data_IF_959455002342
#
_entry.id   IF_959455002342
#
_cell.length_a   1.000
_cell.length_b   1.000
_cell.length_c   1.000
_cell.angle_alpha   90.00
_cell.angle_beta   90.00
_cell.angle_gamma   90.00
#
_symmetry.space_group_name_H-M   'P 1'
#
loop_
_entity.id
_entity.type
_entity.pdbx_description
1 polymer ?
#
# COMPACT_ATOMS: atom_id res chain seq x y z
N UNK A 1 -0.07 10.34 -2.28
CA UNK A 1 -1.09 11.25 -2.21
C UNK A 1 -2.86 9.97 -2.02
N UNK A 2 -4.09 10.16 -1.36
CA UNK A 2 -5.26 9.79 -1.79
C UNK A 2 -5.73 10.54 -2.54
N UNK A 3 -5.84 9.66 -3.35
CA UNK A 3 -6.91 10.14 -4.86
C UNK A 3 -8.34 10.66 -4.70
N UNK A 4 -9.24 10.39 -3.50
CA UNK A 4 -10.25 10.52 -3.24
C UNK A 4 -10.69 11.32 -2.18
N UNK A 5 -9.45 12.03 -1.36
CA UNK A 5 -9.32 13.34 -1.34
C UNK A 5 -10.22 14.42 -2.46
N UNK A 6 -11.18 15.28 -1.66
CA UNK A 6 -11.43 16.61 -2.64
C UNK A 6 -9.98 17.35 -3.23
N UNK A 7 -10.40 18.49 -3.48
CA UNK A 7 -9.55 19.31 -3.95
C UNK A 7 -8.48 20.32 -2.89
N UNK A 8 -9.57 20.67 -2.27
CA UNK A 8 -8.55 21.83 -1.12
C UNK A 8 -8.10 20.52 -0.06
N UNK A 9 -8.74 19.54 0.58
CA UNK A 9 -8.03 18.77 0.84
C UNK A 9 -6.01 18.13 0.57
N UNK A 10 -6.04 18.05 -0.64
CA UNK A 10 -5.26 17.56 -0.86
C UNK A 10 -3.89 18.64 -1.38
N UNK A 11 -4.74 20.15 -1.83
CA UNK A 11 -4.63 21.42 -1.77
C UNK A 11 -3.54 21.59 -0.26
N UNK A 12 -4.35 21.29 0.71
CA UNK A 12 -3.79 21.53 2.34
C UNK A 12 -2.74 20.70 2.20
N UNK A 13 -2.70 19.43 1.50
CA UNK A 13 -1.63 18.87 2.03
C UNK A 13 -0.35 19.33 1.45
N UNK A 14 -0.62 19.48 0.04
CA UNK A 14 0.18 20.06 -0.97
C UNK A 14 1.27 21.16 0.17
N UNK A 15 0.41 22.02 0.56
CA UNK A 15 0.77 23.47 1.05
C UNK A 15 1.64 23.25 2.59
N UNK A 16 1.05 21.95 3.05
CA UNK A 16 1.78 21.44 4.79
C UNK A 16 3.15 21.13 4.36
N UNK A 17 3.20 20.22 3.28
CA UNK A 17 3.80 19.31 3.26
C UNK A 17 5.18 20.21 2.39
N UNK A 18 4.69 21.13 1.79
CA UNK A 18 5.84 22.21 1.40
C UNK A 18 6.40 20.97 -0.21
N UNK A 19 5.44 20.84 -0.91
CA UNK A 19 6.14 19.85 -2.26
C UNK A 19 6.10 21.01 -2.97
N UNK A 20 7.53 20.38 -3.63
CA UNK A 20 8.50 21.09 -4.67
C UNK A 20 7.96 20.58 -6.12
N UNK A 21 7.18 19.11 -5.89
CA UNK A 21 7.28 18.28 -7.17
C UNK A 21 6.49 17.44 -7.26
N UNK A 22 5.11 17.31 -7.82
CA UNK A 22 3.79 16.34 -7.94
C UNK A 22 3.99 15.39 -8.95
N UNK A 23 4.08 14.29 -8.94
CA UNK A 23 3.77 13.47 -10.07
C UNK A 23 2.17 12.73 -10.01
N UNK A 24 1.82 12.49 -11.00
CA UNK A 24 0.26 12.40 -10.99
C UNK A 24 -0.08 11.99 -12.54
N UNK A 25 -1.43 11.23 -12.34
CA UNK A 25 -2.01 10.72 -13.63
C UNK A 25 -2.79 11.27 -14.23
N UNK A 26 -3.24 11.44 -15.65
CA UNK A 26 -4.14 12.20 -16.08
C UNK A 26 -5.73 12.34 -15.75
N UNK A 27 -5.94 11.04 -15.16
CA UNK A 27 -7.20 10.54 -14.59
C UNK A 27 -8.03 11.59 -13.14
N UNK A 28 -6.52 11.85 -12.52
CA UNK A 28 -6.63 12.37 -11.37
C UNK A 28 -6.29 14.10 -11.45
N UNK A 29 -5.86 14.63 -12.42
CA UNK A 29 -6.27 16.11 -12.63
C UNK A 29 -7.28 17.41 -12.19
N UNK A 30 -8.38 16.33 -12.16
CA UNK A 30 -9.50 17.49 -11.77
C UNK A 30 -9.45 17.47 -10.62
N UNK A 31 -8.95 16.11 -9.82
CA UNK A 31 -8.50 16.67 -8.14
C UNK A 31 -7.71 17.29 -7.64
N UNK A 32 -6.59 18.20 -8.97
CA UNK A 32 -5.84 19.24 -8.54
C UNK A 32 -5.89 20.39 -9.18
N UNK A 33 -6.88 20.41 -9.42
CA UNK A 33 -7.70 22.05 -9.67
C UNK A 33 -7.13 23.31 -8.74
N UNK A 34 -6.88 23.49 -7.59
CA UNK A 34 -7.09 24.23 -6.45
C UNK A 34 -5.24 24.03 -6.01
N UNK A 35 -4.56 23.45 -6.83
CA UNK A 35 -2.78 23.52 -7.09
C UNK A 35 -2.08 24.36 -7.58
N UNK A 36 -1.07 24.90 -7.39
CA UNK A 36 -0.07 25.52 -8.35
C UNK A 36 0.28 24.46 -9.68
N UNK A 37 -0.01 24.82 -11.10
CA UNK A 37 0.48 23.91 -11.94
C UNK A 37 1.87 23.55 -11.81
N UNK A 38 2.52 24.94 -11.51
CA UNK A 38 3.92 25.21 -11.52
C UNK A 38 4.48 23.66 -10.85
N UNK A 39 3.85 22.94 -9.86
CA UNK A 39 4.06 21.75 -9.21
C UNK A 39 4.03 20.71 -9.51
N UNK A 40 2.92 20.53 -10.62
CA UNK A 40 2.86 19.66 -11.57
C UNK A 40 3.95 19.09 -12.83
N UNK A 41 4.77 18.17 -11.86
CA UNK A 41 6.17 17.71 -12.73
C UNK A 41 5.71 16.83 -13.65
N UNK A 42 5.11 15.83 -13.67
CA UNK A 42 5.53 14.84 -14.45
C UNK A 42 3.67 13.87 -14.43
N UNK A 43 3.23 13.69 -15.50
CA UNK A 43 2.03 12.90 -15.71
C UNK A 43 2.47 11.53 -15.89
N UNK A 44 2.01 10.38 -15.11
CA UNK A 44 2.61 8.80 -15.37
C UNK A 44 1.90 8.27 -16.37
N UNK A 45 0.69 9.09 -17.29
CA UNK A 45 0.29 7.97 -18.05
C UNK A 45 0.88 8.83 -19.40
N UNK A 46 1.74 9.17 -19.71
CA UNK A 46 2.85 9.79 -20.73
C UNK A 46 3.53 9.33 -21.39
N UNK A 47 3.97 9.04 -22.84
CA UNK A 47 4.76 8.25 -23.56
C UNK A 47 6.25 9.14 -23.09
N UNK A 48 6.11 10.09 -22.27
CA UNK A 48 7.67 10.51 -21.70
C UNK A 48 8.50 9.95 -20.27
N UNK A 49 7.22 9.07 -19.77
CA UNK A 49 7.51 9.18 -18.60
C UNK A 49 7.85 7.47 -19.04
N UNK A 50 7.15 6.97 -19.67
CA UNK A 50 7.54 5.45 -19.92
C UNK A 50 9.28 5.34 -20.47
N UNK A 51 9.51 6.35 -21.00
CA UNK A 51 11.10 6.67 -21.33
C UNK A 51 11.79 7.07 -20.53
N UNK A 52 11.52 7.44 -19.48
CA UNK A 52 12.09 7.44 -17.99
C UNK A 52 12.18 6.29 -17.34
N UNK A 53 11.50 5.61 -17.21
CA UNK A 53 11.02 4.29 -16.54
C UNK A 53 11.86 2.62 -17.34
N UNK A 54 11.97 3.32 -18.80
CA UNK A 54 12.24 2.50 -19.91
C UNK A 54 13.77 1.31 -18.97
N UNK A 55 13.80 -0.14 -18.92
CA UNK A 55 14.68 -0.57 -17.87
C UNK A 55 16.40 -0.51 -19.58
N UNK A 56 16.09 -0.59 -20.65
CA UNK A 56 17.34 -0.58 -21.49
C UNK A 56 18.11 1.00 -20.77
N UNK A 57 17.50 1.96 -20.60
CA UNK A 57 18.08 3.36 -19.92
C UNK A 57 18.94 3.58 -18.95
N UNK A 58 18.34 1.95 -17.98
CA UNK A 58 18.71 1.98 -16.59
C UNK A 58 20.11 1.82 -16.37
N UNK A 59 20.70 2.82 -15.56
CA UNK A 59 22.02 3.00 -14.89
C UNK A 59 22.21 2.34 -13.54
N UNK A 60 23.31 2.27 -13.37
CA UNK A 60 23.46 1.84 -11.38
C UNK A 60 22.77 2.78 -10.76
N UNK A 61 21.95 2.75 -10.02
CA UNK A 61 21.52 3.86 -8.88
C UNK A 61 22.91 3.79 -8.27
N UNK A 62 23.28 4.90 -8.25
CA UNK A 62 24.00 5.72 -7.22
C UNK A 62 23.64 6.35 -5.76
N UNK A 63 23.35 5.68 -5.04
CA UNK A 63 22.86 6.36 -3.58
C UNK A 63 23.80 7.28 -3.19
N UNK A 64 23.18 8.16 -2.72
CA UNK A 64 23.29 9.34 -1.86
C UNK A 64 23.44 9.00 -0.12
N UNK A 65 24.52 9.30 0.45
CA UNK A 65 24.08 9.55 1.67
C UNK A 65 22.99 9.91 2.63
N UNK A 66 22.56 9.52 3.63
CA UNK A 66 21.85 9.64 3.87
C UNK A 66 21.92 9.33 5.58
N UNK A 67 21.41 9.83 6.60
CA UNK A 67 21.58 9.94 8.10
C UNK A 67 20.43 8.70 8.50
N UNK A 68 20.55 8.02 9.68
CA UNK A 68 19.31 6.95 9.63
C UNK A 68 17.88 7.77 10.08
N UNK A 69 18.11 8.79 10.80
CA UNK A 69 17.29 10.38 11.15
C UNK A 69 16.58 11.00 10.30
N UNK A 70 17.19 11.26 9.21
CA UNK A 70 16.58 11.79 7.97
C UNK A 70 15.25 11.81 7.54
N UNK A 71 14.53 12.51 7.36
CA UNK A 71 13.15 12.33 6.70
C UNK A 71 13.01 11.34 5.58
N UNK A 72 12.07 10.21 5.65
CA UNK A 72 12.20 9.59 4.15
C UNK A 72 10.90 9.80 3.79
N UNK A 73 9.39 9.71 4.73
CA UNK A 73 8.21 10.12 4.19
C UNK A 73 7.91 10.61 5.18
N UNK A 74 6.23 11.70 4.50
CA UNK A 74 5.05 12.18 5.26
C UNK A 74 4.06 10.90 4.56
N UNK A 75 3.06 10.70 5.55
CA UNK A 75 2.22 9.77 5.92
C UNK A 75 1.13 10.89 6.60
N UNK A 76 0.16 11.00 5.85
CA UNK A 76 -1.62 12.10 6.19
C UNK A 76 -1.95 11.56 6.37
N UNK A 77 -2.73 11.87 7.84
CA UNK A 77 -3.79 11.17 8.44
C UNK A 77 -5.06 12.15 8.52
N UNK A 78 -5.98 11.39 8.94
CA UNK A 78 -7.04 13.01 9.05
C UNK A 78 -7.16 13.84 9.73
N UNK A 79 -6.66 13.76 11.07
CA UNK A 79 -6.49 14.13 11.82
C UNK A 79 -8.06 14.38 12.79
N UNK A 80 -7.92 14.52 14.16
CA UNK A 80 -8.96 14.75 15.11
C UNK A 80 -9.23 16.11 14.99
N UNK A 81 -8.60 17.29 14.73
CA UNK A 81 -8.51 18.76 14.70
C UNK A 81 -9.11 19.16 13.56
N UNK A 82 -10.01 18.06 12.34
CA UNK A 82 -10.32 18.54 11.40
C UNK A 82 -9.08 19.00 9.54
N UNK A 83 -8.00 19.07 10.11
CA UNK A 83 -7.09 19.29 9.37
C UNK A 83 -6.16 18.23 9.22
N UNK A 84 -5.68 17.38 8.23
CA UNK A 84 -4.67 16.32 7.73
C UNK A 84 -3.49 16.71 8.18
N UNK A 85 -2.92 16.06 9.11
CA UNK A 85 -1.18 15.53 9.68
C UNK A 85 -0.32 15.04 9.24
N UNK A 86 0.66 15.17 9.00
CA UNK A 86 1.48 14.86 7.98
C UNK A 86 2.85 13.82 8.90
N UNK A 87 2.15 12.52 9.26
CA UNK A 87 3.59 11.64 9.98
C UNK A 87 4.32 11.57 9.46
N UNK A 88 5.90 12.01 10.32
CA UNK A 88 7.57 11.85 9.50
C UNK A 88 7.65 10.51 10.19
N UNK A 89 8.07 9.74 9.15
CA UNK A 89 8.89 8.79 8.76
C UNK A 89 9.98 8.90 8.58
N UNK A 90 11.15 8.13 9.64
CA UNK A 90 12.59 8.25 9.25
C UNK A 90 13.20 7.44 8.31
N UNK A 91 14.49 7.13 7.95
CA UNK A 91 14.80 6.70 6.85
C UNK A 91 14.83 4.99 8.24
N UNK A 92 15.22 5.21 9.71
CA UNK A 92 15.43 4.24 10.64
C UNK A 92 14.21 3.72 11.16
N UNK A 93 13.04 4.12 10.85
CA UNK A 93 11.57 4.13 11.32
C UNK A 93 11.39 2.97 10.43
N UNK A 94 11.39 2.72 9.19
CA UNK A 94 11.11 2.12 8.01
C UNK A 94 12.50 0.63 8.13
N UNK A 95 13.43 0.99 8.04
CA UNK A 95 14.27 -0.09 8.48
C UNK A 95 14.56 -1.36 9.83
N UNK A 96 13.84 -0.51 11.13
CA UNK A 96 13.81 -0.92 12.02
C UNK A 96 11.99 -1.79 11.89
N UNK A 97 11.33 -1.28 11.10
CA UNK A 97 9.81 -1.94 11.13
C UNK A 97 10.11 -3.02 10.02
N UNK A 98 11.09 -2.94 9.17
CA UNK A 98 11.60 -4.29 8.44
C UNK A 98 11.99 -5.54 9.05
N UNK A 99 12.96 -4.76 9.94
CA UNK A 99 13.53 -5.98 10.60
C UNK A 99 12.59 -6.60 11.63
N UNK A 100 11.74 -5.76 12.42
CA UNK A 100 11.18 -6.29 13.55
C UNK A 100 9.58 -7.44 12.67
N UNK A 101 9.25 -7.51 11.27
CA UNK A 101 8.20 -7.96 10.80
C UNK A 101 9.52 -9.01 10.04
N UNK A 102 10.75 -9.29 9.99
CA UNK A 102 11.35 -10.12 9.26
C UNK A 102 11.90 -11.09 10.55
N UNK A 103 12.30 -10.55 11.98
CA UNK A 103 12.36 -11.36 13.00
C UNK A 103 10.76 -11.97 13.97
N UNK A 104 9.60 -11.41 13.72
CA UNK A 104 8.93 -11.50 14.03
C UNK A 104 7.87 -12.88 13.25
N UNK A 105 8.02 -12.92 11.91
CA UNK A 105 7.28 -13.28 11.48
C UNK A 105 7.87 -14.49 10.05
N UNK A 106 9.29 -14.33 10.00
CA UNK A 106 10.32 -14.56 9.36
C UNK A 106 9.90 -14.37 7.73
N UNK A 107 9.46 -13.07 7.16
CA UNK A 107 9.82 -12.32 6.27
C UNK A 107 11.26 -12.93 5.42
N UNK A 108 10.85 -13.48 4.25
CA UNK A 108 12.31 -13.74 3.40
C UNK A 108 12.18 -13.97 1.84
N UNK A 109 12.65 -14.53 0.96
CA UNK A 109 12.90 -14.06 -0.30
C UNK A 109 11.52 -14.92 -0.80
N UNK A 110 11.23 -16.04 -0.40
CA UNK A 110 10.30 -16.96 -0.73
C UNK A 110 8.36 -16.73 -0.62
N UNK A 111 8.89 -15.37 0.40
CA UNK A 111 6.96 -14.18 1.25
C UNK A 111 6.76 -13.81 -0.77
N UNK A 112 5.10 -14.19 -0.99
CA UNK A 112 4.44 -13.66 -2.03
C UNK A 112 3.09 -13.12 -1.78
N UNK A 113 2.47 -11.80 -2.09
CA UNK A 113 1.82 -11.47 -1.10
C UNK A 113 1.06 -10.73 -2.53
N UNK A 114 -0.46 -10.65 -2.38
CA UNK A 114 -0.93 -9.44 -3.20
C UNK A 114 -1.29 -8.29 -2.29
N UNK A 115 -1.08 -7.12 -2.96
CA UNK A 115 -1.23 -6.02 -3.00
C UNK A 115 -2.09 -5.10 -3.03
N UNK A 116 -3.57 -5.28 -2.06
CA UNK A 116 -4.49 -4.58 -2.33
C UNK A 116 -5.20 -3.84 -1.64
N UNK A 117 -3.99 -3.60 -0.56
CA UNK A 117 -4.09 -2.40 0.30
C UNK A 117 -3.64 -0.75 -0.24
N UNK A 118 -3.89 -0.21 0.09
CA UNK A 118 -3.72 1.43 -0.54
C UNK A 118 -1.90 1.81 -0.23
N UNK A 119 -1.48 2.12 -0.96
CA UNK A 119 0.06 2.15 -0.60
C UNK A 119 0.49 3.54 -0.51
N UNK A 120 -0.57 4.66 -0.47
CA UNK A 120 -0.94 5.66 0.26
C UNK A 120 -1.20 5.54 1.80
N UNK A 121 -0.92 4.74 2.60
CA UNK A 121 -1.83 4.44 4.02
C UNK A 121 -0.43 3.61 4.43
N UNK A 122 0.06 3.87 5.60
CA UNK A 122 1.04 2.83 6.11
C UNK A 122 0.78 1.46 6.30
N UNK A 123 0.12 0.85 6.28
CA UNK A 123 -0.54 -0.94 5.89
C UNK A 123 -0.11 -1.12 4.79
N UNK A 124 -0.23 -0.83 3.59
CA UNK A 124 -0.16 -1.21 2.69
C UNK A 124 1.65 -0.50 2.02
N UNK A 125 1.95 0.39 2.82
CA UNK A 125 3.27 0.95 2.14
C UNK A 125 4.45 0.26 2.94
N UNK A 126 3.87 0.83 4.84
CA UNK A 126 4.86 0.04 5.30
C UNK A 126 5.24 -1.22 5.71
N UNK A 127 3.84 -1.58 6.06
CA UNK A 127 4.10 -3.12 6.79
C UNK A 127 3.53 -3.98 5.74
N UNK A 128 3.48 -3.64 4.32
CA UNK A 128 3.08 -4.37 3.67
C UNK A 128 4.54 -4.35 3.00
N UNK A 129 4.68 -3.37 1.61
CA UNK A 129 5.20 -3.05 0.73
C UNK A 129 7.01 -2.95 0.82
N UNK A 130 7.07 -2.52 1.69
CA UNK A 130 8.59 -2.06 2.08
C UNK A 130 9.44 -4.12 2.54
N UNK A 131 8.68 -4.33 3.26
CA UNK A 131 9.27 -4.92 4.01
C UNK A 131 9.36 -6.40 3.33
N UNK A 132 8.58 -6.48 2.60
CA UNK A 132 8.35 -8.00 1.41
C UNK A 132 9.61 -7.28 0.57
N UNK A 133 9.77 -6.35 -0.18
CA UNK A 133 10.73 -5.55 -1.20
C UNK A 133 12.20 -6.22 -0.28
N UNK A 134 12.50 -5.54 1.14
CA UNK A 134 13.77 -5.49 1.93
C UNK A 134 14.11 -6.96 2.00
N UNK A 135 12.77 -7.58 2.17
CA UNK A 135 13.04 -9.20 2.39
C UNK A 135 13.48 -10.03 1.19
N UNK A 136 13.27 -9.11 -0.17
CA UNK A 136 13.53 -9.58 -1.41
C UNK A 136 12.44 -10.67 -1.93
N UNK A 137 11.05 -10.70 -1.54
CA UNK A 137 9.91 -11.77 -1.59
C UNK A 137 9.29 -10.40 -3.08
N UNK A 138 8.32 -11.12 -3.85
CA UNK A 138 7.13 -10.88 -4.41
C UNK A 138 5.94 -10.42 -4.16
N UNK A 139 5.82 -9.20 -5.36
CA UNK A 139 4.35 -8.79 -4.99
C UNK A 139 3.88 -8.70 -6.18
N UNK A 140 2.56 -9.70 -6.01
CA UNK A 140 1.43 -8.92 -6.95
C UNK A 140 0.68 -7.46 -6.57
N UNK A 141 0.21 -7.02 -7.45
CA UNK A 141 -0.85 -5.98 -7.48
C UNK A 141 -2.05 -5.76 -7.81
N UNK A 142 -3.04 -5.39 -6.86
CA UNK A 142 -4.11 -5.20 -7.40
C UNK A 142 -4.59 -3.61 -7.02
N UNK A 143 -4.80 -3.18 -8.50
CA UNK A 143 -4.72 -1.40 -8.62
C UNK A 143 -6.23 -1.21 -7.91
N UNK A 144 -7.05 -1.73 -7.68
CA UNK A 144 -8.29 -1.53 -7.22
C UNK A 144 -9.12 -3.02 -6.23
N UNK A 145 -9.06 -2.75 -4.94
CA UNK A 145 -9.45 -4.13 -4.27
C UNK A 145 -11.09 -4.04 -4.92
N UNK A 146 -11.12 -5.25 -5.15
CA UNK A 146 -12.24 -6.45 -5.52
C UNK A 146 -12.11 -8.11 -4.57
N UNK A 147 -13.16 -7.84 -4.21
CA UNK A 147 -12.93 -9.39 -3.18
C UNK A 147 -13.32 -10.34 -4.05
N UNK A 148 -13.97 -10.62 -5.38
CA UNK A 148 -13.71 -11.39 -6.47
C UNK A 148 -12.50 -11.71 -7.45
N UNK A 149 -12.20 -10.55 -7.75
CA UNK A 149 -10.71 -10.59 -8.52
C UNK A 149 -9.63 -11.04 -7.19
N UNK A 150 -9.70 -10.33 -5.90
CA UNK A 150 -8.67 -11.01 -4.95
C UNK A 150 -8.77 -12.44 -5.02
N UNK A 151 -9.86 -13.33 -4.57
CA UNK A 151 -10.54 -14.20 -4.32
C UNK A 151 -9.32 -15.40 -6.14
N UNK A 152 -9.55 -14.66 -7.69
CA UNK A 152 -9.00 -15.41 -8.12
C UNK A 152 -7.91 -15.22 -8.32
N UNK A 153 -7.26 -14.12 -8.04
CA UNK A 153 -5.77 -13.77 -7.76
C UNK A 153 -5.05 -14.49 -6.55
N UNK A 154 -5.78 -15.05 -5.39
CA UNK A 154 -5.15 -15.85 -4.46
C UNK A 154 -5.26 -17.68 -5.19
N UNK A 155 -5.99 -17.89 -5.84
CA UNK A 155 -5.80 -18.87 -6.44
C UNK A 155 -4.95 -19.09 -7.83
N UNK A 156 -5.05 -18.04 -8.24
CA UNK A 156 -3.57 -18.05 -9.62
C UNK A 156 -2.37 -17.77 -8.89
N UNK A 157 -2.37 -16.92 -7.64
CA UNK A 157 -0.60 -16.66 -7.32
C UNK A 157 -0.66 -17.30 -6.28
N UNK A 158 -1.09 -18.12 -5.36
CA UNK A 158 -1.30 -19.03 -4.66
C UNK A 158 0.17 -18.03 -3.32
N UNK A 159 -0.12 -17.10 -2.85
CA UNK A 159 0.39 -16.15 -2.44
C UNK A 159 0.50 -16.59 -0.57
N UNK A 160 1.82 -16.59 -0.31
CA UNK A 160 2.19 -16.72 1.24
C UNK A 160 1.09 -15.84 2.30
N UNK A 161 1.10 -15.33 2.02
CA UNK A 161 0.23 -14.45 3.18
C UNK A 161 -0.60 -13.23 2.44
N UNK A 162 -1.27 -12.60 3.20
CA UNK A 162 -1.98 -11.63 2.85
C UNK A 162 -2.45 -10.71 3.93
N UNK A 163 -2.20 -9.36 3.70
CA UNK A 163 -3.04 -8.03 4.51
C UNK A 163 -4.41 -7.81 4.03
N UNK A 164 -5.19 -7.74 5.02
CA UNK A 164 -6.45 -7.58 5.12
C UNK A 164 -6.99 -6.57 6.07
N UNK A 165 -7.85 -5.39 5.49
CA UNK A 165 -8.82 -4.95 6.98
C UNK A 165 -10.03 -5.57 6.84
N UNK A 166 -10.24 -5.67 7.98
CA UNK A 166 -12.13 -6.32 8.06
C UNK A 166 -13.06 -6.52 7.16
N UNK A 167 -12.88 -5.45 6.95
CA UNK A 167 -14.04 -4.99 5.69
C UNK A 167 -14.12 -5.42 3.94
N UNK A 168 -12.67 -5.26 3.92
CA UNK A 168 -11.74 -6.62 2.37
C UNK A 168 -12.46 -7.81 2.92
N UNK A 169 -11.61 -8.63 4.07
CA UNK A 169 -12.01 -10.01 4.42
C UNK A 169 -13.50 -10.48 4.44
N UNK A 170 -14.22 -9.47 4.85
CA UNK A 170 -15.95 -9.61 4.89
C UNK A 170 -16.44 -9.79 3.25
N UNK A 171 -15.85 -8.53 2.60
CA UNK A 171 -16.14 -8.81 0.88
C UNK A 171 -15.72 -9.85 0.39
N UNK A 172 -14.29 -10.34 0.60
CA UNK A 172 -13.82 -11.79 0.00
C UNK A 172 -14.44 -13.26 0.05
N UNK A 173 -15.17 -13.16 2.06
CA UNK A 173 -15.78 -14.27 1.80
C UNK A 173 -16.95 -14.15 1.22
N UNK A 174 -17.55 -12.95 1.28
CA UNK A 174 -19.30 -12.64 0.19
C UNK A 174 -19.64 -13.41 -1.34
N UNK A 175 -18.14 -12.98 -1.85
CA UNK A 175 -18.06 -13.41 -3.30
C UNK A 175 -17.95 -14.42 -3.65
N UNK A 176 -19.06 -14.88 -4.55
CA UNK A 176 -19.70 -16.01 -5.54
C UNK A 176 -18.53 -17.12 -5.67
N UNK A 177 -17.25 -16.46 -5.60
CA UNK A 177 -15.79 -17.52 -6.20
C UNK A 177 -15.17 -17.49 -4.84
N UNK A 178 -15.90 -17.11 -3.77
CA UNK A 178 -15.10 -17.95 -2.19
C UNK A 178 -14.93 -19.44 -2.16
N UNK A 179 -13.31 -19.19 -2.03
CA UNK A 179 -12.69 -20.68 -1.61
C UNK A 179 -12.25 -21.16 -0.06
N UNK A 180 -12.64 -21.70 0.65
CA UNK A 180 -12.24 -22.13 2.14
C UNK A 180 -10.91 -22.39 2.51
N UNK A 181 -10.57 -22.55 1.17
CA UNK A 181 -8.92 -22.81 1.45
C UNK A 181 -8.25 -21.89 1.90
N UNK A 182 -8.46 -20.70 1.16
CA UNK A 182 -8.11 -19.25 1.14
C UNK A 182 -8.02 -18.94 3.04
N UNK A 183 -8.95 -19.49 3.60
CA UNK A 183 -8.92 -19.31 5.03
C UNK A 183 -7.72 -20.32 5.57
N UNK A 184 -6.71 -21.18 5.07
CA UNK A 184 -5.49 -21.12 5.14
C UNK A 184 -4.20 -20.58 4.86
N UNK A 185 -4.34 -19.79 4.57
CA UNK A 185 -3.68 -18.56 4.34
C UNK A 185 -3.17 -17.74 5.54
N UNK A 186 -1.50 -17.45 5.79
CA UNK A 186 -1.59 -16.13 6.99
C UNK A 186 -2.13 -15.00 6.87
N UNK A 187 -3.50 -14.44 7.56
CA UNK A 187 -3.89 -13.12 7.10
C UNK A 187 -3.42 -12.38 8.27
N UNK A 188 -3.07 -11.28 8.04
CA UNK A 188 -2.75 -10.17 8.80
C UNK A 188 -4.20 -9.11 8.76
N UNK A 189 -4.40 -9.22 9.83
CA UNK A 189 -5.60 -7.88 10.25
C UNK A 189 -4.85 -7.18 11.06
N UNK A 190 -5.29 -5.66 10.76
CA UNK A 190 -4.96 -4.71 12.15
C UNK A 190 -5.69 -4.96 13.14
N UNK A 191 -6.55 -5.53 13.24
CA UNK A 191 -7.61 -6.05 14.27
C UNK A 191 -7.82 -7.38 14.81
N UNK A 192 -7.19 -7.91 14.43
CA UNK A 192 -7.57 -9.55 14.71
C UNK A 192 -5.91 -10.56 14.50
N UNK A 193 -5.43 -10.65 15.74
CA UNK A 193 -4.18 -11.57 15.59
C UNK A 193 -4.38 -12.41 16.67
N UNK A 194 -5.91 -13.44 16.25
CA UNK A 194 -6.08 -14.70 16.71
C UNK A 194 -6.77 -15.45 15.62
N UNK A 195 -6.56 -16.93 15.55
CA UNK A 195 -6.82 -17.69 15.20
C UNK A 195 -7.99 -17.77 14.18
N UNK A 196 -7.69 -17.33 12.92
CA UNK A 196 -8.83 -17.05 11.80
C UNK A 196 -9.67 -18.40 11.55
N UNK A 197 -9.24 -19.33 11.37
CA UNK A 197 -10.00 -20.63 11.14
C UNK A 197 -11.38 -20.46 12.30
N UNK A 198 -11.29 -20.28 13.50
CA UNK A 198 -12.65 -20.34 14.33
C UNK A 198 -13.47 -19.03 14.45
N UNK A 199 -12.91 -17.77 14.26
CA UNK A 199 -13.82 -16.95 13.83
C UNK A 199 -14.18 -16.88 12.43
N UNK A 200 -13.67 -17.24 11.43
CA UNK A 200 -14.20 -17.71 9.91
C UNK A 200 -15.29 -18.70 9.62
N UNK A 201 -15.24 -19.75 10.85
CA UNK A 201 -16.22 -20.57 11.01
C UNK A 201 -17.54 -20.23 11.81
N UNK A 202 -17.18 -19.24 12.85
CA UNK A 202 -18.35 -18.47 13.39
C UNK A 202 -19.00 -17.55 12.56
N UNK A 203 -18.55 -17.04 12.00
CA UNK A 203 -19.27 -16.10 10.63
C UNK A 203 -19.84 -17.08 9.73
N UNK A 204 -19.48 -17.77 9.11
CA UNK A 204 -20.14 -19.01 8.15
C UNK A 204 -21.07 -19.41 8.56
N UNK A 205 -21.48 -19.67 9.49
CA UNK A 205 -22.58 -20.12 10.45
C UNK A 205 -23.80 -19.17 10.96
N UNK A 206 -23.33 -17.95 11.36
CA UNK A 206 -24.22 -16.86 11.23
C UNK A 206 -24.81 -16.35 9.70
N UNK A 207 -23.92 -16.74 8.39
CA UNK A 207 -24.25 -16.37 7.68
C UNK A 207 -25.30 -17.35 6.55
N UNK A 208 -25.34 -18.59 7.37
CA UNK A 208 -26.60 -19.21 6.80
C UNK A 208 -27.45 -19.55 7.55
#
# INVERSE_FOLDING_TARGET
MNWRLNPKEIAAIVEDAQLKLLFYAEKHLSSLIDIDQNLLHMDIDVAQYDEIVNPDYHQPFQATPVEPQDLAALIYTSGTTGSPKGVMFSYESFVHNGANLELTYKFNSNYITIVSTPMFHVLGFNDTVLPVLMSGGTLILQRYFNGEELNDMIAQYHPTFIIMIPTMYYSTLRASNFNPEILKLWIISSKVVHNHYQVSKQLLNNMA
#
